data_IF_112922221703
#
_entry.id   IF_112922221703
#
_cell.length_a   1.000
_cell.length_b   1.000
_cell.length_c   1.000
_cell.angle_alpha   90.00
_cell.angle_beta   90.00
_cell.angle_gamma   90.00
#
_symmetry.space_group_name_H-M   'P 1'
#
loop_
_entity.id
_entity.type
_entity.pdbx_description
1 polymer ?
#
# COMPACT_ATOMS: atom_id res chain seq x y z
N UNK A 1 13.12 -22.79 -22.87
CA UNK A 1 12.85 -22.44 -21.37
C UNK A 1 11.26 -21.30 -21.24
N UNK A 2 11.35 -21.81 -19.92
CA UNK A 2 9.89 -20.60 -19.52
C UNK A 2 10.82 -19.41 -19.35
N UNK A 3 9.88 -17.95 -20.04
CA UNK A 3 10.13 -16.81 -19.78
C UNK A 3 9.33 -16.50 -18.90
N UNK A 4 9.52 -16.45 -17.31
CA UNK A 4 8.55 -16.15 -16.35
C UNK A 4 8.71 -14.43 -16.40
N UNK A 5 9.08 -13.75 -17.01
CA UNK A 5 9.33 -11.71 -16.66
C UNK A 5 7.83 -11.37 -16.87
N UNK A 6 7.42 -12.02 -17.71
CA UNK A 6 5.53 -11.16 -17.42
C UNK A 6 4.65 -11.85 -16.32
N UNK A 7 4.80 -13.04 -15.78
CA UNK A 7 4.26 -13.77 -14.53
C UNK A 7 4.96 -13.10 -12.90
N UNK A 8 6.21 -12.56 -13.40
CA UNK A 8 6.98 -11.65 -12.23
C UNK A 8 6.55 -10.46 -11.86
N UNK A 9 6.63 -9.68 -13.48
CA UNK A 9 6.13 -8.16 -13.43
C UNK A 9 4.63 -8.42 -13.06
N UNK A 10 3.37 -8.81 -13.33
CA UNK A 10 2.27 -9.52 -13.33
C UNK A 10 1.92 -9.38 -11.38
N UNK A 11 2.82 -10.79 -11.07
CA UNK A 11 2.31 -10.86 -9.96
C UNK A 11 3.05 -9.47 -8.66
N UNK A 12 4.08 -9.09 -9.55
CA UNK A 12 4.55 -7.92 -8.50
C UNK A 12 3.53 -6.91 -8.60
N UNK A 13 2.82 -6.10 -9.40
CA UNK A 13 2.08 -5.53 -10.16
C UNK A 13 0.53 -5.93 -8.55
N UNK A 14 0.22 -7.12 -8.66
CA UNK A 14 -1.14 -7.22 -7.55
C UNK A 14 -0.41 -7.35 -6.59
N UNK A 15 0.49 -7.40 -5.83
CA UNK A 15 1.50 -7.41 -4.36
C UNK A 15 1.31 -6.30 -3.89
N UNK A 16 2.05 -5.19 -5.32
CA UNK A 16 2.13 -3.68 -4.44
C UNK A 16 0.71 -3.14 -4.40
N UNK A 17 -0.05 -3.64 -5.38
CA UNK A 17 -1.88 -2.83 -5.26
C UNK A 17 -2.23 -3.57 -3.77
N UNK A 18 -2.11 -4.93 -3.64
CA UNK A 18 -2.82 -5.64 -2.22
C UNK A 18 -2.48 -4.71 -1.12
N UNK A 19 -0.86 -4.60 -0.91
CA UNK A 19 -0.37 -3.76 0.13
C UNK A 19 -0.67 -1.69 0.02
N UNK A 20 -1.02 -1.22 -1.64
CA UNK A 20 -1.64 0.13 -0.81
C UNK A 20 -3.09 0.05 -0.08
N UNK A 21 -3.36 -1.46 -0.70
CA UNK A 21 -5.08 -1.25 -0.56
C UNK A 21 -4.68 -1.54 1.10
N UNK A 22 -4.04 -2.44 1.52
CA UNK A 22 -4.02 -2.63 3.53
C UNK A 22 -3.54 -1.66 3.31
N UNK A 23 -2.93 -0.56 3.59
CA UNK A 23 -2.43 0.66 4.12
C UNK A 23 -3.63 1.78 3.83
N UNK A 24 -4.57 1.36 2.81
CA UNK A 24 -5.82 2.92 2.37
C UNK A 24 -6.94 2.09 3.48
N UNK A 25 -7.32 1.00 3.68
CA UNK A 25 -8.17 0.07 4.70
C UNK A 25 -7.36 0.95 5.93
N UNK A 26 -6.51 0.85 6.27
CA UNK A 26 -5.73 1.29 7.83
C UNK A 26 -6.16 2.57 8.06
N UNK A 27 -5.59 3.03 7.10
CA UNK A 27 -6.23 4.78 7.04
C UNK A 27 -8.05 5.11 7.38
N UNK A 28 -8.42 4.53 6.30
CA UNK A 28 -9.94 4.56 6.67
C UNK A 28 -10.53 3.99 7.84
N UNK A 29 -9.97 3.15 8.59
CA UNK A 29 -10.22 2.85 9.58
C UNK A 29 -10.05 3.96 11.11
N UNK A 30 -8.82 4.24 10.57
CA UNK A 30 -8.22 5.74 11.56
C UNK A 30 -8.88 6.88 11.53
N UNK A 31 -9.91 7.11 10.28
CA UNK A 31 -10.41 8.56 10.01
C UNK A 31 -11.93 7.94 10.50
N UNK A 32 -12.30 6.84 10.46
CA UNK A 32 -13.63 6.56 10.50
C UNK A 32 -14.12 6.51 12.41
N UNK A 33 -12.80 5.74 12.77
CA UNK A 33 -13.13 5.62 14.39
C UNK A 33 -12.62 6.44 15.55
N UNK A 34 -13.14 7.36 15.81
CA UNK A 34 -13.29 8.33 16.64
C UNK A 34 -12.75 8.00 18.40
N UNK A 35 -12.89 6.64 18.38
CA UNK A 35 -12.92 6.18 19.54
C UNK A 35 -11.54 5.49 20.02
N UNK A 36 -11.07 6.06 20.72
CA UNK A 36 -9.84 5.94 21.57
C UNK A 36 -9.85 4.10 21.71
N UNK A 37 -8.79 2.79 20.82
CA UNK A 37 -8.03 2.08 21.42
C UNK A 37 -6.50 2.22 21.77
N UNK A 38 -6.38 3.05 22.90
CA UNK A 38 -5.81 2.52 24.56
C UNK A 38 -3.88 2.52 23.75
N UNK A 39 -3.26 2.51 22.29
CA UNK A 39 -2.28 2.36 21.99
C UNK A 39 -1.48 3.26 21.30
N UNK A 40 -2.19 4.13 20.33
CA UNK A 40 -1.56 4.88 19.66
C UNK A 40 -1.70 6.32 20.51
N UNK A 41 -1.07 7.08 21.09
CA UNK A 41 -1.06 8.67 21.27
C UNK A 41 -1.81 9.57 20.45
N UNK A 42 -1.44 9.06 18.94
CA UNK A 42 -1.06 10.10 18.22
C UNK A 42 -1.74 9.31 16.73
N UNK A 43 -3.39 9.46 16.71
CA UNK A 43 -3.81 8.85 15.45
C UNK A 43 -3.64 9.96 13.81
N UNK A 44 -3.35 11.03 13.97
CA UNK A 44 -2.59 11.87 13.06
C UNK A 44 -1.19 11.09 12.69
N UNK A 45 -0.05 11.23 13.40
CA UNK A 45 0.97 10.09 13.64
C UNK A 45 1.16 8.72 12.54
N UNK A 46 -0.33 8.30 13.08
CA UNK A 46 -0.23 6.80 12.94
C UNK A 46 -1.34 7.26 11.13
N UNK A 47 -2.10 7.99 10.93
CA UNK A 47 -2.54 8.44 9.54
C UNK A 47 -1.49 8.55 8.40
N UNK A 48 -0.28 9.65 8.83
CA UNK A 48 0.61 10.05 7.65
C UNK A 48 1.59 8.66 7.43
N UNK A 49 1.85 7.60 8.90
CA UNK A 49 2.86 6.42 8.28
C UNK A 49 2.11 5.63 7.19
N UNK A 50 0.47 5.65 7.69
CA UNK A 50 -0.33 4.64 6.48
C UNK A 50 -0.28 5.34 5.33
N UNK A 51 -0.60 6.70 5.09
CA UNK A 51 -0.47 7.26 4.18
C UNK A 51 1.21 7.31 3.28
N UNK A 52 1.97 7.16 4.05
CA UNK A 52 3.22 6.94 3.26
C UNK A 52 3.78 5.76 2.81
N UNK A 53 3.46 4.75 3.24
CA UNK A 53 3.64 3.26 2.96
C UNK A 53 2.68 3.22 1.70
N UNK A 54 1.12 3.43 1.82
CA UNK A 54 0.16 3.65 0.40
C UNK A 54 1.09 3.94 -0.38
N UNK A 55 1.40 5.33 -0.79
CA UNK A 55 2.11 6.37 -2.07
C UNK A 55 3.57 5.43 -1.63
N UNK A 56 4.17 5.38 -1.03
CA UNK A 56 5.62 3.86 -1.58
C UNK A 56 4.67 2.65 -2.72
N UNK A 57 3.86 1.97 -2.27
CA UNK A 57 3.96 0.95 -3.09
C UNK A 57 3.20 1.33 -3.74
N UNK A 58 1.97 2.51 -4.18
CA UNK A 58 1.58 3.28 -5.02
C UNK A 58 2.74 3.44 -6.29
N UNK A 59 3.64 3.99 -5.84
CA UNK A 59 4.82 4.55 -6.89
C UNK A 59 5.43 3.39 -7.27
N UNK A 60 6.07 2.13 -6.75
CA UNK A 60 6.11 0.91 -6.90
C UNK A 60 5.54 0.44 -8.08
N UNK A 61 4.08 0.44 -8.16
CA UNK A 61 3.25 -0.02 -9.01
C UNK A 61 3.70 0.62 -10.08
N UNK A 62 3.55 1.75 -10.39
CA UNK A 62 3.44 2.63 -11.24
C UNK A 62 4.83 2.95 -11.79
N UNK A 63 5.44 2.39 -11.19
CA UNK A 63 7.16 2.31 -12.12
C UNK A 63 7.24 0.44 -12.44
N UNK A 64 6.77 -0.14 -12.12
CA UNK A 64 6.19 -1.36 -12.96
C UNK A 64 5.08 -1.22 -14.12
N UNK A 65 4.68 -0.46 -13.85
CA UNK A 65 3.47 -0.45 -14.94
C UNK A 65 4.11 0.35 -16.54
N UNK A 66 4.86 1.97 -15.83
CA UNK A 66 5.65 2.67 -16.75
C UNK A 66 6.57 1.74 -17.52
N UNK A 67 7.35 0.80 -16.91
CA UNK A 67 8.71 0.75 -17.65
C UNK A 67 8.60 -0.60 -17.96
N UNK A 68 8.15 -1.36 -17.48
CA UNK A 68 8.25 -3.03 -17.68
C UNK A 68 7.09 -3.80 -18.34
N UNK A 69 5.61 -3.12 -18.40
CA UNK A 69 4.41 -3.42 -18.82
C UNK A 69 4.45 -2.78 -20.12
#
# INVERSE_FOLDING_TARGET
MKNFRDQMIKTSMAYMQAQAAKHQMNADIILNNQVSVGEHSDQMETLEKELGMMSEYVDKYNMLEKYFK
#
